data_IF_924440089657
#
_entry.id   IF_924440089657
#
_cell.length_a   1.000
_cell.length_b   1.000
_cell.length_c   1.000
_cell.angle_alpha   90.00
_cell.angle_beta   90.00
_cell.angle_gamma   90.00
#
_symmetry.space_group_name_H-M   'P 1'
#
loop_
_entity.id
_entity.type
_entity.pdbx_description
1 polymer ?
#
# COMPACT_ATOMS: atom_id res chain seq x y z
N UNK A 1 -19.61 18.24 -8.49
CA UNK A 1 -18.38 18.31 -7.95
C UNK A 1 -16.97 18.79 -9.27
N UNK A 2 -17.30 18.50 -10.46
CA UNK A 2 -16.36 18.89 -11.40
C UNK A 2 -15.51 20.07 -11.45
N UNK A 3 -16.37 21.47 -11.56
CA UNK A 3 -16.10 22.26 -11.72
C UNK A 3 -14.86 22.76 -10.39
N UNK A 4 -15.29 22.27 -9.23
CA UNK A 4 -14.56 23.06 -7.95
C UNK A 4 -12.81 22.92 -8.20
N UNK A 5 -11.92 23.65 -7.20
CA UNK A 5 -10.51 23.90 -7.56
C UNK A 5 -10.24 22.89 -6.40
N UNK A 6 -9.11 21.63 -6.14
CA UNK A 6 -8.12 21.67 -5.56
C UNK A 6 -8.67 21.81 -3.98
N UNK A 7 -8.65 21.23 -3.15
CA UNK A 7 -8.53 22.20 -1.76
C UNK A 7 -9.41 22.87 -1.58
N UNK A 8 -10.73 23.08 -2.39
CA UNK A 8 -11.71 24.03 -2.17
C UNK A 8 -12.62 23.70 -0.65
N UNK A 9 -12.78 22.67 0.05
CA UNK A 9 -13.61 21.83 1.01
C UNK A 9 -12.77 22.04 2.07
N UNK A 10 -12.87 22.60 3.01
CA UNK A 10 -12.15 22.20 4.45
C UNK A 10 -13.11 21.52 5.18
N UNK A 11 -11.97 20.13 5.81
CA UNK A 11 -12.69 19.36 6.01
C UNK A 11 -11.97 18.49 6.94
N UNK A 12 -12.61 18.48 8.19
CA UNK A 12 -12.07 17.67 9.25
C UNK A 12 -12.52 15.99 8.92
N UNK A 13 -11.61 15.55 8.24
CA UNK A 13 -12.05 14.26 8.12
C UNK A 13 -12.02 12.79 9.28
N UNK A 14 -13.27 12.05 9.51
CA UNK A 14 -13.09 11.33 10.40
C UNK A 14 -12.72 9.90 9.75
N UNK A 15 -13.83 10.19 8.76
CA UNK A 15 -13.97 8.62 8.17
C UNK A 15 -14.48 8.60 6.47
N UNK A 16 -14.02 8.09 5.92
CA UNK A 16 -14.67 8.00 3.91
C UNK A 16 -14.64 6.89 3.82
N UNK A 17 -15.69 6.25 2.96
CA UNK A 17 -15.82 5.57 2.76
C UNK A 17 -16.79 5.29 1.41
N UNK A 18 -16.44 5.11 0.35
CA UNK A 18 -17.11 5.28 -0.69
C UNK A 18 -16.92 4.25 -2.27
N UNK A 19 -17.95 4.18 -2.46
CA UNK A 19 -18.01 2.28 -3.06
C UNK A 19 -18.26 2.80 -4.53
N UNK A 20 -17.67 2.21 -5.37
CA UNK A 20 -18.48 2.00 -7.32
C UNK A 20 -19.33 2.99 -7.36
N UNK A 21 -19.04 4.24 -7.27
CA UNK A 21 -19.21 5.84 -7.69
C UNK A 21 -18.27 6.94 -7.98
N UNK A 22 -18.82 8.16 -8.81
CA UNK A 22 -17.93 8.93 -9.05
C UNK A 22 -17.43 10.31 -7.85
N UNK A 23 -18.60 9.61 -7.00
CA UNK A 23 -18.03 10.18 -5.59
C UNK A 23 -16.56 10.76 -5.10
N UNK A 24 -16.08 9.30 -5.28
CA UNK A 24 -14.69 9.45 -5.14
C UNK A 24 -14.22 10.37 -5.62
N UNK A 25 -14.11 11.13 -6.68
CA UNK A 25 -13.72 12.16 -7.47
C UNK A 25 -13.92 13.46 -6.40
N UNK A 26 -14.47 14.08 -5.68
CA UNK A 26 -14.13 14.59 -4.27
C UNK A 26 -13.13 14.82 -3.72
N UNK A 27 -12.11 13.66 -3.27
CA UNK A 27 -10.75 13.26 -2.75
C UNK A 27 -10.47 14.69 -2.92
N UNK A 28 -9.51 15.20 -4.01
CA UNK A 28 -8.65 15.97 -4.10
C UNK A 28 -9.48 17.69 -4.03
N UNK A 29 -10.69 17.61 -4.00
CA UNK A 29 -11.53 19.05 -3.24
C UNK A 29 -11.32 19.31 -1.93
N UNK A 30 -11.26 18.28 -1.23
CA UNK A 30 -10.99 18.03 0.51
C UNK A 30 -9.52 18.64 0.67
N UNK A 31 -9.57 19.80 1.46
CA UNK A 31 -8.63 20.45 2.00
C UNK A 31 -8.46 19.58 3.56
N UNK A 32 -7.72 18.75 3.68
CA UNK A 32 -7.58 17.53 5.03
C UNK A 32 -5.95 18.33 5.97
N UNK A 33 -6.16 19.02 6.88
CA UNK A 33 -5.07 19.13 7.54
C UNK A 33 -4.65 17.69 8.14
N UNK A 34 -2.96 18.11 7.75
CA UNK A 34 -2.12 16.68 8.14
C UNK A 34 -1.80 16.21 9.45
N UNK A 35 -2.12 17.21 10.44
CA UNK A 35 -2.38 16.51 11.68
C UNK A 35 -3.84 15.80 11.85
N UNK A 36 -4.78 16.02 11.01
CA UNK A 36 -6.04 15.20 10.75
C UNK A 36 -5.83 13.41 11.09
N UNK A 37 -6.53 13.39 12.11
CA UNK A 37 -6.76 11.66 12.94
C UNK A 37 -7.61 11.27 11.54
N UNK A 38 -7.48 10.36 10.49
CA UNK A 38 -8.36 9.81 10.05
C UNK A 38 -8.99 8.59 10.20
N UNK A 39 -9.67 7.59 10.70
CA UNK A 39 -10.06 6.72 11.41
C UNK A 39 -10.17 5.88 10.33
N UNK A 40 -10.35 5.65 9.02
CA UNK A 40 -10.79 5.26 8.01
C UNK A 40 -11.00 5.93 6.70
N UNK A 41 -10.14 5.57 5.69
CA UNK A 41 -10.13 6.38 3.95
C UNK A 41 -10.24 4.60 3.42
N UNK A 42 -11.49 4.36 3.04
CA UNK A 42 -11.81 3.40 2.17
C UNK A 42 -12.50 3.81 1.14
N UNK A 43 -11.59 3.25 0.14
CA UNK A 43 -12.13 3.86 -1.52
C UNK A 43 -12.15 2.31 -2.40
N UNK A 44 -13.57 1.78 -3.12
CA UNK A 44 -13.86 0.85 -4.02
C UNK A 44 -14.24 1.37 -5.23
N UNK A 45 -13.83 1.28 -6.01
CA UNK A 45 -13.88 1.82 -7.71
C UNK A 45 -14.15 0.50 -8.83
N UNK A 46 -15.06 0.69 -9.00
CA UNK A 46 -15.24 -0.94 -10.09
C UNK A 46 -14.68 -0.40 -11.62
N UNK A 47 -14.90 0.74 -11.87
CA UNK A 47 -14.35 1.93 -13.19
C UNK A 47 -13.56 2.70 -13.11
N UNK A 48 -12.60 3.19 -14.25
CA UNK A 48 -11.54 3.92 -14.37
C UNK A 48 -12.02 5.42 -13.77
N UNK A 49 -12.83 5.56 -14.17
CA UNK A 49 -14.16 7.27 -14.45
C UNK A 49 -14.07 7.62 -12.96
N UNK A 50 -14.54 6.52 -12.09
CA UNK A 50 -14.65 7.12 -10.47
C UNK A 50 -13.71 7.66 -9.93
N UNK A 51 -11.86 7.15 -10.12
CA UNK A 51 -11.25 7.66 -9.79
C UNK A 51 -10.41 8.76 -10.62
N UNK A 52 -10.36 8.68 -12.02
CA UNK A 52 -9.89 9.13 -12.86
C UNK A 52 -9.44 11.16 -12.43
N UNK A 53 -10.05 11.93 -11.50
CA UNK A 53 -9.76 13.01 -11.01
C UNK A 53 -8.73 13.05 -10.43
N UNK A 54 -8.74 12.10 -9.29
CA UNK A 54 -7.58 11.54 -8.30
C UNK A 54 -6.37 11.33 -8.84
N UNK A 55 -6.17 10.78 -9.86
CA UNK A 55 -5.62 10.13 -10.86
C UNK A 55 -4.49 11.15 -11.40
N UNK A 56 -5.34 12.50 -11.84
CA UNK A 56 -5.14 13.22 -12.60
C UNK A 56 -4.35 14.45 -11.67
N UNK A 57 -4.30 14.20 -10.55
CA UNK A 57 -3.50 15.08 -9.78
C UNK A 57 -1.76 14.74 -9.59
N UNK A 58 -1.28 16.07 -9.76
CA UNK A 58 0.14 15.88 -9.92
C UNK A 58 0.78 16.11 -8.82
N UNK A 59 0.07 16.56 -7.68
CA UNK A 59 0.91 17.25 -6.59
C UNK A 59 0.14 15.69 -5.69
N UNK A 60 0.59 15.12 -4.71
CA UNK A 60 0.30 14.19 -3.96
C UNK A 60 -0.65 15.06 -2.94
N UNK A 61 -2.07 14.34 -2.21
CA UNK A 61 -3.19 14.73 -1.36
C UNK A 61 -2.68 14.05 0.05
N UNK A 62 -2.88 15.47 0.57
CA UNK A 62 -2.62 15.24 2.13
C UNK A 62 -4.11 14.48 2.47
N UNK A 63 -3.91 13.36 3.39
CA UNK A 63 -4.90 12.63 3.87
C UNK A 63 -5.09 12.35 5.46
N UNK A 64 -4.19 13.02 5.83
CA UNK A 64 -3.87 13.16 7.29
C UNK A 64 -3.23 11.52 8.14
N UNK A 65 -2.90 11.48 8.89
CA UNK A 65 -2.82 10.10 9.75
C UNK A 65 -3.90 9.28 9.81
N UNK A 66 -3.45 8.22 8.94
CA UNK A 66 -4.80 7.17 8.52
C UNK A 66 -4.87 5.87 9.33
N UNK A 67 -5.39 5.69 10.05
CA UNK A 67 -5.81 4.51 10.98
C UNK A 67 -5.95 2.83 10.06
N UNK A 68 -6.91 3.21 9.31
CA UNK A 68 -7.28 1.84 8.24
C UNK A 68 -7.63 2.47 7.07
N UNK A 69 -6.84 1.94 5.58
CA UNK A 69 -6.73 2.76 4.35
C UNK A 69 -6.90 1.31 3.56
N UNK A 70 -8.04 1.27 3.28
CA UNK A 70 -8.78 0.65 2.01
C UNK A 70 -9.01 0.67 0.98
N UNK A 71 -8.27 0.33 0.17
CA UNK A 71 -8.44 0.59 -1.32
C UNK A 71 -8.56 -0.31 -2.05
N UNK A 72 -9.69 -0.19 -2.92
CA UNK A 72 -10.07 -1.76 -4.31
C UNK A 72 -10.59 -1.58 -5.76
N UNK A 73 -9.99 -2.41 -6.19
CA UNK A 73 -9.85 -1.97 -7.77
C UNK A 73 -9.58 -0.71 -8.41
N UNK A 74 -9.85 -0.13 -9.19
CA UNK A 74 -8.94 0.81 -9.41
C UNK A 74 -8.31 1.96 -8.58
N UNK A 75 -9.49 2.23 -7.39
CA UNK A 75 -9.04 2.57 -6.39
C UNK A 75 -7.68 2.36 -5.66
N UNK A 76 -7.28 1.25 -5.98
CA UNK A 76 -5.27 1.04 -5.78
C UNK A 76 -5.18 1.98 -6.66
N UNK A 77 -4.80 2.36 -7.45
CA UNK A 77 -4.13 3.71 -8.06
C UNK A 77 -4.10 5.35 -7.43
N UNK A 78 -5.23 4.91 -6.64
CA UNK A 78 -5.31 6.04 -5.57
C UNK A 78 -3.99 6.24 -4.58
N UNK A 79 -3.70 5.12 -4.40
CA UNK A 79 -1.92 5.42 -3.35
C UNK A 79 -1.03 6.19 -3.74
N UNK A 80 -0.81 6.28 -5.49
CA UNK A 80 -0.03 6.96 -5.80
C UNK A 80 0.14 7.92 -5.94
N UNK A 81 -1.32 8.95 -5.58
CA UNK A 81 -1.84 10.53 -5.71
C UNK A 81 -1.78 10.88 -4.15
N UNK A 82 -1.43 9.92 -3.32
CA UNK A 82 -1.58 10.14 -1.48
C UNK A 82 -0.08 10.63 -0.93
N UNK A 83 -0.03 11.65 -0.21
CA UNK A 83 0.96 11.70 0.73
C UNK A 83 1.05 11.29 1.72
N UNK A 84 1.93 10.13 2.10
CA UNK A 84 2.02 8.52 3.59
C UNK A 84 3.13 8.82 4.24
N UNK A 85 4.22 9.57 3.81
CA UNK A 85 5.40 9.67 3.92
C UNK A 85 5.43 10.19 5.78
N UNK A 86 5.30 11.41 5.95
CA UNK A 86 5.13 12.20 7.18
C UNK A 86 4.09 11.66 8.09
N UNK A 87 2.80 11.25 7.63
CA UNK A 87 1.45 11.08 8.33
C UNK A 87 1.33 9.56 8.89
N UNK A 88 1.57 8.23 7.71
CA UNK A 88 1.88 6.83 8.34
C UNK A 88 0.14 6.56 7.93
N UNK A 89 0.00 4.98 8.12
CA UNK A 89 -0.99 4.45 7.69
C UNK A 89 -1.17 3.39 8.98
N UNK A 90 -2.14 3.12 10.10
CA UNK A 90 -1.64 1.64 10.46
C UNK A 90 -2.11 0.94 10.17
N UNK A 91 -3.10 0.53 9.31
CA UNK A 91 -3.62 -0.88 8.24
C UNK A 91 -3.62 -0.25 6.99
N UNK A 92 -2.86 -0.85 6.23
CA UNK A 92 -3.04 -0.93 4.36
C UNK A 92 -3.61 -2.16 4.06
N UNK A 93 -4.38 -1.60 3.40
CA UNK A 93 -5.54 -2.88 2.64
C UNK A 93 -5.13 -2.40 1.16
N UNK A 94 -5.23 -3.18 0.15
CA UNK A 94 -5.19 -3.37 -0.97
C UNK A 94 -5.28 -4.15 -1.58
N UNK A 95 -6.74 -4.47 -2.40
CA UNK A 95 -7.53 -5.42 -3.12
C UNK A 95 -8.08 -5.62 -4.74
N UNK A 96 -7.35 -5.86 -5.39
CA UNK A 96 -8.08 -5.48 -7.35
C UNK A 96 -8.27 -6.97 -7.80
N UNK A 97 -9.30 -7.21 -8.54
CA UNK A 97 -9.95 -8.21 -8.83
C UNK A 97 -8.98 -8.56 -10.49
N UNK A 98 -8.41 -7.22 -11.19
CA UNK A 98 -7.78 -7.16 -12.76
C UNK A 98 -6.82 -6.21 -12.99
N UNK A 99 -5.79 -7.00 -13.47
CA UNK A 99 -4.99 -6.26 -13.83
C UNK A 99 -5.13 -4.61 -14.92
N UNK A 100 -6.19 -4.30 -14.20
CA UNK A 100 -6.81 -2.91 -15.18
C UNK A 100 -6.81 -2.35 -14.01
N UNK A 101 -7.12 -2.19 -13.24
CA UNK A 101 -6.66 -2.07 -11.79
C UNK A 101 -6.28 -1.29 -10.96
N UNK A 102 -4.56 -1.73 -11.68
CA UNK A 102 -3.13 -1.69 -10.73
C UNK A 102 -1.99 -1.03 -11.95
N UNK A 103 -3.17 -0.97 -13.26
CA UNK A 103 -1.99 -0.42 -14.26
C UNK A 103 -1.46 0.62 -14.41
N UNK A 104 -2.49 1.50 -13.14
CA UNK A 104 -1.80 3.26 -12.96
C UNK A 104 -0.74 3.00 -12.14
N UNK A 105 -0.45 2.11 -10.70
CA UNK A 105 0.18 1.70 -9.89
C UNK A 105 1.66 0.95 -11.00
N UNK A 106 1.39 0.27 -11.40
CA UNK A 106 2.73 -0.45 -12.23
C UNK A 106 3.01 0.33 -13.71
N UNK A 107 2.36 1.32 -14.08
CA UNK A 107 3.29 2.32 -14.82
C UNK A 107 4.04 3.46 -14.04
N UNK A 108 3.83 3.42 -13.25
CA UNK A 108 5.04 4.32 -12.14
C UNK A 108 6.16 3.71 -12.36
N UNK A 109 6.93 5.02 -12.92
CA UNK A 109 8.73 4.72 -13.06
C UNK A 109 9.31 4.70 -12.40
N UNK A 110 9.09 5.35 -10.63
CA UNK A 110 10.01 5.26 -9.62
C UNK A 110 8.70 4.81 -8.36
N UNK A 111 9.29 4.20 -7.71
CA UNK A 111 8.17 3.75 -6.34
C UNK A 111 7.71 4.71 -5.94
N UNK A 112 6.52 4.82 -5.35
CA UNK A 112 6.00 5.71 -4.24
C UNK A 112 6.13 5.16 -2.80
N UNK A 113 6.13 6.12 -1.88
CA UNK A 113 6.48 6.02 -0.14
C UNK A 113 5.26 5.61 0.62
N UNK A 114 5.25 4.36 1.15
CA UNK A 114 4.16 4.44 2.00
C UNK A 114 4.01 4.46 3.16
N UNK A 115 5.35 5.14 3.44
CA UNK A 115 5.61 5.59 5.21
C UNK A 115 5.57 4.34 6.34
N UNK A 116 5.03 4.75 7.41
CA UNK A 116 5.14 3.82 8.18
C UNK A 116 3.63 2.97 8.76
N UNK A 117 3.65 1.83 8.97
CA UNK A 117 2.89 0.57 9.33
C UNK A 117 2.61 0.03 10.21
N UNK A 118 1.60 -0.64 10.65
CA UNK A 118 1.50 -2.05 11.69
C UNK A 118 1.16 -3.14 10.77
N UNK A 119 0.64 -2.91 9.85
CA UNK A 119 -0.29 -4.10 9.21
C UNK A 119 -0.16 -3.61 7.57
N UNK A 120 0.16 -4.66 6.51
CA UNK A 120 -0.02 -4.20 5.47
C UNK A 120 -0.99 -5.59 4.76
N UNK A 121 -2.16 -5.78 4.07
CA UNK A 121 -2.20 -6.97 3.35
C UNK A 121 -2.54 -6.61 1.75
N UNK A 122 -2.39 -7.06 0.85
CA UNK A 122 -2.05 -6.85 -0.80
C UNK A 122 -2.52 -8.41 -1.44
N UNK A 123 -3.52 -8.16 -1.86
CA UNK A 123 -4.55 -9.18 -2.68
C UNK A 123 -4.60 -9.76 -3.99
N UNK A 124 -4.35 -10.58 -4.39
CA UNK A 124 -4.79 -10.66 -5.53
C UNK A 124 -4.37 -10.17 -6.97
N UNK A 125 -4.40 -9.05 -7.74
CA UNK A 125 -3.77 -8.37 -8.56
C UNK A 125 -2.97 -6.82 -7.72
N UNK A 126 -3.70 -6.97 -6.75
CA UNK A 126 -2.75 -5.75 -5.52
C UNK A 126 -1.40 -5.87 -5.20
N UNK A 127 -1.26 -7.54 -5.29
CA UNK A 127 -0.04 -8.15 -4.85
C UNK A 127 0.96 -7.51 -5.95
N UNK A 128 1.22 -6.89 -6.67
CA UNK A 128 2.14 -6.92 -7.71
C UNK A 128 2.45 -5.09 -7.46
N UNK A 129 1.41 -4.50 -6.38
CA UNK A 129 1.81 -3.37 -6.48
C UNK A 129 2.94 -2.88 -5.37
N UNK A 130 3.68 -4.51 -5.08
CA UNK A 130 4.46 -4.08 -4.11
C UNK A 130 5.50 -3.75 -4.51
N UNK A 131 6.50 -4.30 -5.99
CA UNK A 131 7.34 -3.80 -6.61
C UNK A 131 7.06 -2.24 -7.16
N UNK A 132 6.21 -1.73 -7.33
CA UNK A 132 6.33 -0.16 -6.96
C UNK A 132 5.99 0.54 -5.86
N UNK A 133 6.78 0.04 -4.70
CA UNK A 133 6.87 0.74 -3.68
C UNK A 133 7.89 0.83 -2.30
N UNK A 134 7.66 1.80 -1.87
CA UNK A 134 9.36 1.59 -0.66
C UNK A 134 8.40 1.92 0.49
N UNK A 135 9.08 1.26 1.91
CA UNK A 135 8.25 1.09 2.71
C UNK A 135 9.59 1.82 3.47
N UNK A 136 9.12 2.94 4.35
CA UNK A 136 10.20 3.67 5.37
C UNK A 136 11.04 2.84 6.04
N UNK A 137 12.36 3.11 6.25
CA UNK A 137 13.65 2.32 6.75
C UNK A 137 13.69 2.25 8.02
N UNK A 138 12.51 3.12 9.24
CA UNK A 138 12.25 2.96 10.77
C UNK A 138 11.01 2.20 10.37
N UNK A 139 10.40 1.02 9.43
CA UNK A 139 9.23 0.96 9.64
C UNK A 139 9.24 -0.26 10.41
N UNK A 140 8.54 -0.90 11.29
CA UNK A 140 8.33 -1.87 12.31
C UNK A 140 6.45 -2.69 11.73
N UNK A 141 6.55 -3.73 10.95
CA UNK A 141 5.51 -4.19 11.01
C UNK A 141 5.10 -5.14 11.93
N UNK A 142 4.04 -5.40 12.32
CA UNK A 142 3.62 -6.83 12.61
C UNK A 142 3.04 -7.75 12.26
N UNK A 143 2.07 -7.48 11.10
CA UNK A 143 1.33 -8.33 10.19
C UNK A 143 1.93 -7.87 8.36
N UNK A 144 2.12 -8.77 8.03
CA UNK A 144 2.51 -8.53 6.59
C UNK A 144 1.64 -9.71 5.65
N UNK A 145 0.67 -9.74 4.82
CA UNK A 145 -0.13 -10.57 3.87
C UNK A 145 0.38 -10.10 2.70
N UNK A 146 0.74 -11.27 1.91
CA UNK A 146 1.03 -10.82 0.46
C UNK A 146 0.28 -12.18 -0.18
N UNK A 147 -0.62 -12.05 -0.54
CA UNK A 147 -1.59 -13.29 -1.21
C UNK A 147 -1.89 -12.99 -3.29
N UNK A 148 -0.83 -12.84 -3.92
CA UNK A 148 -1.33 -12.75 -5.36
C UNK A 148 -1.77 -14.01 -5.95
N UNK A 149 -2.47 -13.71 -6.92
CA UNK A 149 -3.50 -14.36 -7.55
C UNK A 149 -2.42 -15.05 -8.75
N UNK A 150 -2.18 -16.42 -9.67
CA UNK A 150 -1.21 -16.84 -9.83
C UNK A 150 -0.99 -16.15 -11.27
N UNK A 151 -1.34 -15.61 -12.09
CA UNK A 151 -1.10 -14.12 -12.83
C UNK A 151 0.22 -13.19 -12.36
N UNK A 152 -0.12 -13.18 -10.89
CA UNK A 152 0.59 -11.56 -10.36
C UNK A 152 1.96 -11.97 -9.75
N UNK A 153 2.29 -13.56 -9.44
CA UNK A 153 2.97 -14.34 -8.96
C UNK A 153 3.94 -14.39 -9.57
N UNK A 154 4.29 -14.39 -11.12
CA UNK A 154 5.32 -14.07 -12.17
C UNK A 154 6.12 -12.60 -12.85
N UNK A 155 4.94 -12.02 -12.34
CA UNK A 155 5.48 -10.07 -12.26
C UNK A 155 6.57 -10.00 -11.08
N UNK A 156 6.03 -10.68 -9.49
CA UNK A 156 7.02 -10.78 -8.75
C UNK A 156 7.99 -11.32 -8.89
N UNK A 157 8.08 -11.96 -9.88
CA UNK A 157 9.09 -13.77 -9.70
C UNK A 157 9.94 -12.68 -10.71
N UNK A 158 10.03 -11.77 -11.55
CA UNK A 158 10.78 -11.00 -12.78
C UNK A 158 11.70 -9.93 -11.46
N UNK A 159 11.41 -9.57 -10.48
CA UNK A 159 12.01 -8.59 -9.45
C UNK A 159 13.63 -9.34 -9.09
N UNK A 160 14.49 -8.67 -8.84
CA UNK A 160 15.66 -9.08 -8.34
C UNK A 160 15.34 -9.90 -6.92
N UNK A 161 16.47 -10.76 -6.67
CA UNK A 161 16.54 -11.47 -5.48
C UNK A 161 16.64 -10.29 -4.37
N UNK A 162 15.78 -10.23 -3.28
CA UNK A 162 16.06 -9.37 -2.23
C UNK A 162 15.65 -7.98 -2.60
N UNK A 163 15.30 -7.86 -3.62
CA UNK A 163 15.09 -6.21 -4.05
C UNK A 163 14.44 -5.68 -3.61
N UNK A 164 13.29 -6.28 -2.95
CA UNK A 164 11.54 -5.51 -2.04
C UNK A 164 11.77 -5.32 -0.95
N UNK A 165 12.52 -4.33 -0.33
CA UNK A 165 12.47 -4.31 1.16
C UNK A 165 11.41 -3.39 1.45
N UNK A 166 10.95 -4.45 3.09
CA UNK A 166 9.88 -4.27 3.78
C UNK A 166 10.38 -3.48 5.08
N UNK A 167 11.29 -3.50 5.42
CA UNK A 167 11.86 -3.32 6.76
C UNK A 167 11.79 -4.26 7.66
N UNK A 168 11.26 -3.60 8.94
CA UNK A 168 11.51 -5.06 10.44
C UNK A 168 10.08 -5.37 10.28
N UNK A 169 9.78 -6.78 10.79
CA UNK A 169 8.84 -7.68 11.05
C UNK A 169 8.91 -7.99 12.14
N UNK A 170 7.92 -8.47 12.96
CA UNK A 170 7.43 -8.63 14.31
C UNK A 170 7.51 -10.22 14.49
N UNK A 171 8.06 -10.91 15.09
CA UNK A 171 7.86 -12.68 14.94
C UNK A 171 7.02 -12.89 15.73
N UNK A 172 6.08 -12.35 16.34
CA UNK A 172 4.55 -12.83 17.09
C UNK A 172 3.30 -12.25 16.30
N UNK A 173 3.64 -11.52 14.71
CA UNK A 173 2.65 -11.66 14.14
C UNK A 173 2.31 -12.33 13.07
N UNK A 174 1.30 -12.23 12.25
CA UNK A 174 1.37 -12.69 11.23
C UNK A 174 1.94 -12.45 9.65
N UNK A 175 2.13 -13.60 9.21
CA UNK A 175 3.26 -13.17 8.25
C UNK A 175 2.75 -14.68 6.94
N UNK A 176 2.60 -13.79 6.01
CA UNK A 176 1.87 -14.96 5.01
C UNK A 176 2.36 -14.03 3.63
N UNK A 177 3.37 -15.43 3.11
CA UNK A 177 3.77 -14.97 1.48
C UNK A 177 4.04 -16.73 1.19
N UNK A 178 3.51 -16.57 0.04
CA UNK A 178 4.08 -17.55 -0.67
C UNK A 178 5.70 -17.77 -0.65
N UNK A 179 5.88 -18.83 -1.00
CA UNK A 179 7.31 -19.71 -0.76
C UNK A 179 8.24 -18.97 -1.91
N UNK A 180 7.71 -19.44 -3.23
CA UNK A 180 7.69 -19.17 -4.42
C UNK A 180 8.57 -17.73 -4.65
N UNK A 181 7.93 -16.31 -3.83
CA UNK A 181 8.15 -14.71 -4.20
C UNK A 181 9.03 -14.53 -2.68
N UNK A 182 9.24 -15.18 -1.57
CA UNK A 182 10.24 -15.02 -0.57
C UNK A 182 11.09 -14.71 -0.89
N UNK A 183 11.98 -14.95 -1.63
CA UNK A 183 13.34 -14.69 -1.68
C UNK A 183 13.45 -12.98 -2.61
N UNK A 184 12.07 -12.95 -3.39
CA UNK A 184 12.43 -11.95 -3.33
C UNK A 184 12.12 -10.30 -2.59
N UNK A 185 12.06 -10.92 -1.50
CA UNK A 185 11.77 -10.13 -0.23
C UNK A 185 13.34 -9.71 0.95
N UNK A 186 13.21 -8.52 1.11
CA UNK A 186 14.39 -8.42 2.09
C UNK A 186 13.56 -7.63 3.43
N UNK A 187 13.60 -8.37 4.30
CA UNK A 187 13.23 -7.69 5.62
C UNK A 187 14.14 -8.45 7.13
N UNK A 188 14.29 -7.79 8.26
CA UNK A 188 14.68 -7.94 9.38
C UNK A 188 13.80 -8.68 10.03
N UNK A 189 13.77 -9.94 10.60
CA UNK A 189 12.92 -10.55 12.38
C UNK A 189 12.99 -9.58 13.32
N UNK A 190 12.00 -8.92 13.93
CA UNK A 190 12.10 -8.71 15.52
C UNK A 190 11.27 -9.18 16.29
N UNK A 191 11.69 -9.43 17.50
CA UNK A 191 10.80 -9.96 18.47
C UNK A 191 10.24 -8.13 18.90
N UNK A 192 9.18 -8.90 20.24
CA UNK A 192 8.26 -7.84 20.58
C UNK A 192 8.59 -6.67 21.02
N UNK A 193 9.94 -6.63 21.57
CA UNK A 193 10.67 -5.22 21.50
C UNK A 193 11.79 -4.50 20.86
N UNK A 194 11.39 -5.10 19.26
CA UNK A 194 12.08 -4.76 18.31
C UNK A 194 13.92 -4.97 18.00
N UNK A 195 13.89 -5.71 19.28
CA UNK A 195 15.38 -6.48 19.08
C UNK A 195 15.48 -7.48 17.84
N UNK A 196 16.37 -7.87 16.74
CA UNK A 196 17.09 -7.99 16.01
C UNK A 196 17.22 -9.86 16.49
N UNK A 197 15.96 -10.66 15.95
CA UNK A 197 15.91 -12.42 16.45
C UNK A 197 17.05 -12.83 15.75
N UNK A 198 18.24 -13.03 15.93
CA UNK A 198 19.83 -13.58 15.51
C UNK A 198 19.36 -14.88 14.86
N UNK A 199 19.82 -15.16 13.55
CA UNK A 199 19.39 -16.22 12.96
C UNK A 199 19.40 -15.66 11.39
N UNK A 200 20.67 -15.06 10.44
CA UNK A 200 20.84 -14.43 9.63
C UNK A 200 19.90 -14.04 8.88
N UNK A 201 20.46 -12.49 8.35
CA UNK A 201 19.48 -11.69 7.18
C UNK A 201 19.03 -12.52 6.47
N UNK A 202 17.36 -12.66 6.18
CA UNK A 202 17.38 -13.57 5.16
C UNK A 202 17.85 -13.79 3.71
N UNK A 203 19.30 -13.49 3.71
CA UNK A 203 19.53 -14.30 2.28
C UNK A 203 19.69 -15.80 2.46
N UNK A 204 18.30 -16.30 1.56
CA UNK A 204 17.88 -16.75 1.58
C UNK A 204 19.17 -18.14 0.68
N UNK A 205 20.40 -18.75 1.73
CA UNK A 205 21.03 -19.54 0.87
C UNK A 205 20.04 -21.29 1.06
N UNK A 206 19.40 -21.21 -0.12
CA UNK A 206 18.90 -22.63 0.16
C UNK A 206 19.37 -24.05 0.37
N UNK A 207 18.65 -24.04 1.52
CA UNK A 207 18.90 -25.23 2.22
C UNK A 207 17.97 -26.24 1.90
N UNK A 208 18.32 -26.54 0.44
CA UNK A 208 18.07 -28.60 0.06
C UNK A 208 17.53 -29.27 1.10
N UNK A 209 16.49 -29.63 1.57
CA UNK A 209 16.18 -30.84 2.10
C UNK A 209 15.84 -31.86 0.95
N UNK A 210 16.80 -32.64 0.39
CA UNK A 210 16.95 -33.98 0.36
C UNK A 210 18.33 -34.37 0.11
#
# INVERSE_FOLDING_TARGET
IERMQPGSIGCVLKQINLVKTGLINIVPKLRINGDCEVETFGLYASEEAHVAEVLAQEKPLCVGRVKEMLLGDYAVGVITKVSLKDCGVEYLMLTAKKEAHVAEVLAQEKPFCVGRMKKMVLLDYAASVITKMTIHEDNTMDDFILDPGRDQLSRILEEGDNSIELGRIRTGGVFHVPKEIRRKLRYTLVDGRGKEVGGERSSHRGSRLE
#
